data_IF_344212109040
#
_entry.id   IF_344212109040
#
_cell.length_a   1.000
_cell.length_b   1.000
_cell.length_c   1.000
_cell.angle_alpha   90.00
_cell.angle_beta   90.00
_cell.angle_gamma   90.00
#
_symmetry.space_group_name_H-M   'P 1'
#
loop_
_entity.id
_entity.type
_entity.pdbx_description
1 polymer ?
#
# COMPACT_ATOMS: atom_id res chain seq x y z
N UNK A 1 32.38 16.48 13.78
CA UNK A 1 30.81 16.51 12.73
C UNK A 1 29.93 15.11 13.15
N UNK A 2 29.36 15.72 13.73
CA UNK A 2 28.50 15.03 14.57
C UNK A 2 26.84 15.12 14.86
N UNK A 3 26.33 16.52 14.37
CA UNK A 3 24.92 17.45 14.67
C UNK A 3 24.23 16.90 13.07
N UNK A 4 24.69 16.38 11.99
CA UNK A 4 24.18 15.94 10.96
C UNK A 4 23.61 14.80 10.60
N UNK A 5 24.70 13.48 11.31
CA UNK A 5 23.56 12.05 11.61
C UNK A 5 21.93 11.95 12.25
N UNK A 6 22.55 12.78 13.87
CA UNK A 6 21.58 13.31 14.45
C UNK A 6 20.48 14.29 13.70
N UNK A 7 20.55 14.75 12.93
CA UNK A 7 19.38 15.69 12.49
C UNK A 7 19.08 14.33 11.52
N UNK A 8 19.29 13.91 10.96
CA UNK A 8 19.14 13.13 9.86
C UNK A 8 17.93 12.12 10.46
N UNK A 9 18.43 11.30 11.63
CA UNK A 9 17.46 10.66 12.19
C UNK A 9 16.08 11.23 12.75
N UNK A 10 16.13 12.46 13.22
CA UNK A 10 15.41 13.24 13.95
C UNK A 10 14.40 13.28 12.66
N UNK A 11 14.57 13.72 11.63
CA UNK A 11 14.31 14.17 10.30
C UNK A 11 13.38 13.14 10.01
N UNK A 12 13.85 11.59 9.91
CA UNK A 12 13.09 10.30 9.59
C UNK A 12 11.88 10.16 11.20
N UNK A 13 12.13 10.52 11.76
CA UNK A 13 11.26 10.32 12.92
C UNK A 13 10.27 11.40 12.84
N UNK A 14 10.62 12.43 13.14
CA UNK A 14 9.45 13.46 12.10
C UNK A 14 8.78 13.37 10.89
N UNK A 15 9.36 12.76 9.88
CA UNK A 15 8.42 12.06 8.87
C UNK A 15 7.59 10.92 9.22
N UNK A 16 8.33 10.06 10.02
CA UNK A 16 6.80 9.09 10.23
C UNK A 16 5.48 9.66 11.34
N UNK A 17 6.08 10.55 12.42
CA UNK A 17 5.08 10.94 13.24
C UNK A 17 4.42 11.72 12.34
N UNK A 18 4.76 13.04 11.40
CA UNK A 18 4.34 13.49 10.28
C UNK A 18 3.09 12.98 9.74
N UNK A 19 3.51 11.85 8.73
CA UNK A 19 2.79 11.15 7.61
C UNK A 19 1.53 10.20 8.80
N UNK A 20 1.54 9.67 10.19
CA UNK A 20 0.75 9.00 10.34
C UNK A 20 -0.27 10.21 11.69
N UNK A 21 0.29 11.26 11.69
CA UNK A 21 -0.86 11.76 11.68
C UNK A 21 -1.48 12.89 10.61
N UNK A 22 -0.93 12.39 9.93
CA UNK A 22 -1.56 13.46 8.71
C UNK A 22 -2.58 12.63 8.10
N UNK A 23 -2.42 11.06 8.03
CA UNK A 23 -3.55 10.40 8.10
C UNK A 23 -4.71 10.03 9.14
N UNK A 24 -4.01 9.81 10.42
CA UNK A 24 -5.54 9.69 11.08
C UNK A 24 -6.42 11.45 10.99
N UNK A 25 -5.84 12.43 10.76
CA UNK A 25 -6.42 13.51 11.05
C UNK A 25 -6.89 14.00 9.19
N UNK A 26 -6.69 13.46 8.83
CA UNK A 26 -6.73 13.78 6.82
C UNK A 26 -8.25 13.37 6.64
N UNK A 27 -9.08 14.19 5.86
CA UNK A 27 -9.93 13.85 5.76
C UNK A 27 -10.03 12.76 4.38
N UNK A 28 -9.21 12.72 4.16
CA UNK A 28 -8.82 12.35 2.55
C UNK A 28 -9.02 10.49 2.53
N UNK A 29 -10.34 10.24 2.99
CA UNK A 29 -10.15 8.75 2.57
C UNK A 29 -11.54 8.42 1.70
N UNK A 30 -11.37 7.52 1.58
CA UNK A 30 -12.40 6.91 0.70
C UNK A 30 -13.88 7.74 0.91
N UNK A 31 -14.78 7.92 -0.42
CA UNK A 31 -16.44 8.17 -0.13
C UNK A 31 -17.11 7.00 0.68
N UNK A 32 -18.42 7.53 0.93
CA UNK A 32 -18.95 6.31 1.17
C UNK A 32 -19.18 5.19 0.36
N UNK A 33 -19.23 3.65 0.68
CA UNK A 33 -19.57 2.76 -0.36
C UNK A 33 -21.00 2.55 -1.28
N UNK A 34 -20.88 3.16 -2.37
CA UNK A 34 -22.14 3.75 -3.25
C UNK A 34 -22.48 2.21 -4.30
N UNK A 35 -21.80 1.04 -4.33
CA UNK A 35 -22.06 -0.47 -4.38
C UNK A 35 -22.10 -1.65 -3.66
N UNK A 36 -22.09 -2.74 -4.00
CA UNK A 36 -21.85 -3.82 -3.32
C UNK A 36 -20.23 -3.98 -3.14
N UNK A 37 -19.35 -3.22 -3.96
CA UNK A 37 -17.94 -3.57 -4.08
C UNK A 37 -17.32 -3.55 -2.49
N UNK A 38 -18.12 -3.87 -1.40
CA UNK A 38 -17.23 -3.02 -0.24
C UNK A 38 -16.28 -4.23 0.18
N UNK A 39 -15.73 -5.70 -0.65
CA UNK A 39 -14.90 -6.43 -0.28
C UNK A 39 -13.80 -5.65 -0.87
N UNK A 40 -13.89 -5.09 -2.15
CA UNK A 40 -12.52 -4.59 -2.78
C UNK A 40 -12.30 -3.27 -1.71
N UNK A 41 -12.53 -2.36 -1.01
CA UNK A 41 -12.67 -1.26 -0.39
C UNK A 41 -12.12 -2.03 0.80
N UNK A 42 -12.17 -2.96 1.42
CA UNK A 42 -12.36 -3.82 2.97
C UNK A 42 -10.49 -4.70 2.06
N UNK A 43 -10.49 -4.80 1.21
CA UNK A 43 -8.75 -5.41 0.65
C UNK A 43 -8.07 -4.15 0.67
N UNK A 44 -8.14 -2.83 0.15
CA UNK A 44 -7.65 -2.18 -0.31
C UNK A 44 -7.21 -1.21 1.74
N UNK A 45 -8.00 -1.23 2.41
CA UNK A 45 -7.79 -0.53 3.53
C UNK A 45 -6.54 -1.54 4.29
N UNK A 46 -6.92 -3.40 3.79
CA UNK A 46 -6.01 -4.05 4.82
C UNK A 46 -4.66 -4.16 4.68
N UNK A 47 -4.56 -3.96 3.11
CA UNK A 47 -3.66 -3.48 2.32
C UNK A 47 -2.16 -2.09 2.67
N UNK A 48 -3.55 -1.34 3.30
CA UNK A 48 -2.95 0.42 3.18
C UNK A 48 -2.49 -0.06 4.95
N UNK A 49 -2.81 -0.66 6.05
CA UNK A 49 -2.64 -0.29 7.27
C UNK A 49 -1.43 -1.72 7.41
N UNK A 50 -1.30 -2.79 6.74
CA UNK A 50 -0.14 -3.73 6.75
C UNK A 50 1.07 -2.56 6.00
N UNK A 51 0.99 -2.10 5.22
CA UNK A 51 1.84 -1.26 4.72
C UNK A 51 2.34 -0.63 5.30
N UNK A 52 1.18 0.09 5.68
CA UNK A 52 1.71 2.01 6.73
C UNK A 52 1.97 0.85 7.93
N UNK A 53 2.08 -0.46 8.77
CA UNK A 53 2.82 -0.87 10.06
C UNK A 53 4.38 -1.02 9.51
N UNK A 54 4.48 -2.05 8.38
CA UNK A 54 5.79 -2.11 7.54
C UNK A 54 6.61 -0.79 7.67
N UNK A 55 6.21 0.37 7.16
CA UNK A 55 6.44 1.73 6.87
C UNK A 55 6.73 1.92 7.88
N UNK A 56 6.19 2.49 9.33
CA UNK A 56 6.60 2.88 10.08
C UNK A 56 7.64 2.17 10.99
N UNK A 57 7.63 0.63 10.86
CA UNK A 57 8.51 -0.06 11.80
C UNK A 57 10.13 0.31 10.72
N UNK A 58 9.91 -0.13 9.36
CA UNK A 58 11.18 -0.07 8.92
C UNK A 58 11.96 1.15 8.99
N UNK A 59 11.11 2.60 8.70
CA UNK A 59 11.96 4.13 9.02
C UNK A 59 12.01 3.90 10.53
N UNK A 60 11.53 3.60 11.60
CA UNK A 60 12.05 4.18 12.72
C UNK A 60 13.22 3.21 12.80
N UNK A 61 13.34 1.69 12.68
CA UNK A 61 14.52 0.96 12.11
C UNK A 61 15.76 1.90 11.66
N UNK A 62 15.75 2.17 10.79
CA UNK A 62 16.76 2.96 9.87
C UNK A 62 17.13 4.41 10.77
N UNK A 63 16.30 5.23 11.54
CA UNK A 63 16.39 5.91 12.41
C UNK A 63 16.87 5.72 13.46
N UNK A 64 16.97 4.42 14.14
CA UNK A 64 17.91 4.07 15.12
C UNK A 64 19.07 3.44 14.59
N UNK A 65 19.37 3.04 13.71
CA UNK A 65 20.34 2.18 13.01
C UNK A 65 21.22 3.81 13.12
N UNK A 66 20.76 4.62 12.02
CA UNK A 66 21.79 6.20 12.10
C UNK A 66 21.70 6.71 13.41
N UNK A 67 21.19 6.47 14.37
CA UNK A 67 21.53 7.54 15.81
C UNK A 67 22.29 6.21 16.62
N UNK A 68 21.95 5.10 16.44
CA UNK A 68 23.12 4.10 17.53
C UNK A 68 24.11 3.54 16.68
N UNK A 69 24.52 3.75 15.05
CA UNK A 69 25.96 2.89 14.52
C UNK A 69 26.05 4.05 13.85
N UNK A 70 25.96 5.79 14.23
CA UNK A 70 26.51 6.75 13.93
C UNK A 70 28.53 7.05 13.90
N UNK A 71 29.00 7.28 13.21
CA UNK A 71 30.37 7.42 13.05
C UNK A 71 30.65 8.26 14.21
N UNK A 72 31.84 7.49 15.39
CA UNK A 72 32.66 7.77 16.65
C UNK A 72 33.92 7.55 16.13
N UNK A 73 34.83 8.79 16.26
CA UNK A 73 36.07 8.74 15.98
C UNK A 73 36.63 7.69 17.19
N UNK A 74 37.47 7.00 16.34
CA UNK A 74 38.06 5.22 17.12
C UNK A 74 37.57 4.16 17.10
N UNK A 75 35.78 4.61 16.32
CA UNK A 75 35.12 3.39 16.53
C UNK A 75 35.21 2.96 15.11
N UNK A 76 35.93 1.22 14.77
CA UNK A 76 35.64 0.52 13.53
C UNK A 76 34.82 0.23 13.32
N UNK A 77 33.42 -0.10 11.95
CA UNK A 77 32.69 -0.33 11.75
C UNK A 77 33.01 -2.14 11.56
N UNK A 78 32.13 -3.45 12.39
CA UNK A 78 32.19 -4.51 12.25
C UNK A 78 32.00 -4.87 11.13
N UNK A 79 32.73 -5.85 10.31
CA UNK A 79 32.82 -6.21 8.95
C UNK A 79 32.12 -7.48 9.47
N UNK A 80 30.88 -7.92 9.28
CA UNK A 80 30.11 -8.72 9.08
C UNK A 80 29.31 -8.75 7.75
N UNK A 81 29.57 -9.51 6.38
CA UNK A 81 29.29 -9.04 5.00
C UNK A 81 27.79 -10.16 5.01
N UNK A 82 27.80 -11.34 5.86
CA UNK A 82 26.89 -12.25 5.12
C UNK A 82 26.63 -12.90 6.39
N UNK A 83 24.67 -13.42 6.74
CA UNK A 83 24.17 -14.13 7.19
C UNK A 83 22.94 -14.83 6.95
N UNK A 84 23.34 -15.52 6.87
CA UNK A 84 22.75 -17.05 5.73
C UNK A 84 21.11 -17.05 6.39
N UNK A 85 21.61 -16.82 8.23
CA UNK A 85 20.16 -17.38 8.46
C UNK A 85 19.55 -16.24 8.41
N UNK A 86 19.89 -14.96 8.84
CA UNK A 86 19.11 -13.80 8.73
C UNK A 86 18.37 -13.74 7.50
N UNK A 87 19.04 -13.56 6.48
CA UNK A 87 18.77 -13.55 4.73
C UNK A 87 17.49 -14.58 4.82
N UNK A 88 17.30 -15.41 5.54
CA UNK A 88 16.59 -16.77 4.87
C UNK A 88 15.11 -16.36 5.50
N UNK A 89 15.43 -16.14 6.90
CA UNK A 89 14.18 -15.50 7.77
C UNK A 89 13.46 -14.52 7.43
N UNK A 90 14.42 -13.20 6.82
CA UNK A 90 14.07 -12.28 6.36
C UNK A 90 12.89 -12.58 4.53
N UNK A 91 13.64 -13.26 4.03
CA UNK A 91 12.95 -13.73 2.74
C UNK A 91 11.50 -14.59 2.53
N UNK A 92 11.74 -15.66 3.73
CA UNK A 92 10.31 -16.51 3.89
C UNK A 92 9.21 -15.39 4.63
N UNK A 93 10.00 -14.34 5.76
CA UNK A 93 9.29 -13.93 6.35
C UNK A 93 8.27 -12.36 4.78
N UNK A 94 9.32 -11.96 3.99
CA UNK A 94 8.60 -11.27 3.18
C UNK A 94 7.73 -11.84 2.31
N UNK A 95 8.43 -13.07 1.74
CA UNK A 95 7.25 -14.19 0.65
C UNK A 95 6.14 -14.53 1.75
N UNK A 96 5.66 -14.71 2.80
CA UNK A 96 4.80 -15.03 3.25
C UNK A 96 3.80 -13.93 3.40
N UNK A 97 4.30 -12.06 3.79
CA UNK A 97 3.53 -11.48 3.96
C UNK A 97 3.03 -10.79 2.42
N UNK A 98 3.63 -10.83 1.53
CA UNK A 98 3.47 -10.53 0.26
C UNK A 98 2.57 -11.69 -0.08
N UNK A 99 2.24 -12.62 -0.47
CA UNK A 99 1.57 -13.96 -0.76
C UNK A 99 0.26 -13.80 0.21
N UNK A 100 0.46 -13.18 1.51
CA UNK A 100 -1.43 -13.07 2.27
C UNK A 100 -1.51 -12.18 1.89
N UNK A 101 -1.08 -10.87 0.87
CA UNK A 101 -1.74 -9.94 0.52
C UNK A 101 -1.94 -10.11 -0.38
N UNK A 102 -1.43 -10.74 -1.34
CA UNK A 102 -1.73 -11.08 -3.06
C UNK A 102 -2.98 -11.81 -3.14
N UNK A 103 -3.45 -13.08 -1.84
CA UNK A 103 -4.08 -14.05 -1.92
C UNK A 103 -5.56 -13.37 -2.15
N UNK A 104 -5.95 -12.68 -0.97
CA UNK A 104 -7.31 -12.18 -0.98
C UNK A 104 -7.85 -11.06 -1.82
N UNK A 105 -6.55 -10.30 -2.82
CA UNK A 105 -6.32 -9.43 -4.46
C UNK A 105 -7.28 -10.49 -5.55
N UNK A 106 -6.93 -11.77 -5.12
CA UNK A 106 -6.72 -11.91 -6.54
C UNK A 106 -8.70 -12.88 -5.91
N UNK A 107 -8.79 -13.03 -4.93
CA UNK A 107 -10.21 -13.42 -5.12
C UNK A 107 -11.03 -12.24 -5.47
N UNK A 108 -11.13 -11.20 -5.06
CA UNK A 108 -11.36 -9.86 -5.41
C UNK A 108 -11.55 -9.53 -7.17
N UNK A 109 -10.51 -10.20 -7.76
CA UNK A 109 -10.17 -9.95 -9.07
C UNK A 109 -10.79 -11.28 -9.72
N UNK A 110 -11.04 -11.80 -9.51
CA UNK A 110 -11.86 -13.35 -10.27
C UNK A 110 -13.56 -12.31 -9.82
N UNK A 111 -14.28 -12.38 -8.87
CA UNK A 111 -15.20 -11.66 -8.93
C UNK A 111 -15.29 -10.55 -9.52
N UNK A 112 -14.39 -9.22 -9.93
CA UNK A 112 -14.51 -8.44 -10.68
C UNK A 112 -14.77 -8.51 -12.21
N UNK A 113 -13.84 -9.51 -12.49
CA UNK A 113 -13.97 -9.97 -13.97
C UNK A 113 -14.94 -10.73 -14.09
N UNK A 114 -15.73 -11.51 -13.60
CA UNK A 114 -16.65 -12.52 -13.38
C UNK A 114 -18.05 -11.51 -13.95
N UNK A 115 -18.35 -10.92 -15.26
CA UNK A 115 -19.94 -10.25 -15.24
C UNK A 115 -21.19 -11.27 -15.23
N UNK A 116 -22.12 -10.54 -13.95
CA UNK A 116 -22.89 -11.27 -13.30
C UNK A 116 -24.17 -11.50 -14.72
N UNK A 117 -25.19 -12.43 -14.40
CA UNK A 117 -26.15 -13.01 -15.36
C UNK A 117 -27.26 -11.89 -16.15
N UNK A 118 -27.13 -11.25 -14.64
CA UNK A 118 -28.42 -10.51 -14.71
C UNK A 118 -28.24 -8.79 -14.93
N UNK A 119 -26.76 -9.15 -15.38
CA UNK A 119 -26.10 -7.62 -15.90
C UNK A 119 -27.01 -6.35 -16.88
N UNK A 120 -27.59 -5.73 -16.24
CA UNK A 120 -27.52 -4.80 -17.61
C UNK A 120 -26.62 -4.05 -18.71
N UNK A 121 -26.94 -4.21 -19.96
CA UNK A 121 -25.95 -3.94 -20.98
C UNK A 121 -26.19 -2.18 -20.79
N UNK A 122 -25.06 -1.57 -21.29
CA UNK A 122 -25.03 -0.17 -21.22
C UNK A 122 -23.85 -0.08 -22.31
N UNK A 123 -24.21 0.34 -23.54
CA UNK A 123 -22.72 1.11 -24.39
C UNK A 123 -22.35 2.46 -23.76
N UNK A 124 -21.45 2.36 -23.61
CA UNK A 124 -20.78 3.71 -23.43
C UNK A 124 -19.59 4.88 -24.77
N UNK A 125 -20.05 5.24 -25.34
CA UNK A 125 -18.88 5.70 -26.75
C UNK A 125 -18.24 6.99 -25.88
N UNK A 126 -16.79 6.92 -25.68
CA UNK A 126 -16.20 8.21 -25.04
C UNK A 126 -15.78 8.98 -26.75
N UNK A 127 -15.68 9.78 -26.53
CA UNK A 127 -15.51 11.26 -27.69
C UNK A 127 -14.61 12.53 -27.00
N UNK A 128 -14.00 12.83 -28.02
CA UNK A 128 -13.21 14.51 -27.65
C UNK A 128 -13.87 15.23 -26.38
N UNK A 129 -14.01 15.07 -24.99
CA UNK A 129 -14.75 16.05 -24.11
C UNK A 129 -16.05 16.01 -23.94
N UNK A 130 -16.30 14.63 -24.81
CA UNK A 130 -18.15 13.99 -24.52
C UNK A 130 -18.41 12.28 -24.37
N UNK A 131 -19.18 11.80 -23.63
CA UNK A 131 -19.47 10.89 -23.32
C UNK A 131 -21.10 10.72 -23.92
N UNK A 132 -21.30 9.35 -24.48
CA UNK A 132 -23.04 8.86 -25.28
C UNK A 132 -22.94 7.92 -24.37
N UNK A 133 -24.23 7.93 -24.26
CA UNK A 133 -24.79 6.20 -23.79
C UNK A 133 -25.80 5.70 -24.12
N UNK A 134 -25.84 4.67 -24.26
CA UNK A 134 -26.92 3.79 -25.43
C UNK A 134 -27.60 2.34 -24.93
N UNK A 135 -28.69 2.84 -24.37
CA UNK A 135 -29.31 1.60 -23.00
C UNK A 135 -30.32 0.94 -24.44
N UNK A 136 -30.33 -0.27 -23.95
CA UNK A 136 -31.25 -1.39 -24.87
C UNK A 136 -32.56 -0.62 -24.95
N UNK A 137 -33.19 -1.46 -25.72
CA UNK A 137 -34.52 -0.84 -25.99
C UNK A 137 -35.32 -2.24 -24.81
N UNK A 138 -36.74 -2.40 -25.15
CA UNK A 138 -37.37 -2.94 -24.57
C UNK A 138 -37.33 -4.45 -24.73
N UNK A 139 -36.47 -4.79 -26.40
CA UNK A 139 -36.19 -6.04 -26.39
C UNK A 139 -34.68 -6.43 -26.01
N UNK A 140 -34.23 -5.44 -25.02
CA UNK A 140 -33.14 -5.66 -24.53
C UNK A 140 -31.94 -5.70 -25.81
N UNK A 141 -32.07 -5.03 -26.41
CA UNK A 141 -30.91 -5.03 -28.06
C UNK A 141 -30.89 -3.55 -27.75
N UNK A 142 -29.20 -3.67 -28.31
CA UNK A 142 -28.70 -2.00 -28.53
C UNK A 142 -29.05 -1.81 -30.01
N UNK A 143 -30.04 -0.66 -29.92
CA UNK A 143 -30.32 -0.42 -31.48
C UNK A 143 -30.14 1.11 -31.55
#
# INVERSE_FOLDING_TARGET
>A
MEKEEMVVALVLVLLVVASVLFHLYSPWWFSPLASNWGYMDTTIIITFWITGVVYVAILLFVAYCVFRFRHREGIKAAYEPENNKLELWLTIGTAVCVAAMLAPGLFVWYDFVTVPKEAAKVEVLGQQWSWNYRLPGKDGVLG
#
